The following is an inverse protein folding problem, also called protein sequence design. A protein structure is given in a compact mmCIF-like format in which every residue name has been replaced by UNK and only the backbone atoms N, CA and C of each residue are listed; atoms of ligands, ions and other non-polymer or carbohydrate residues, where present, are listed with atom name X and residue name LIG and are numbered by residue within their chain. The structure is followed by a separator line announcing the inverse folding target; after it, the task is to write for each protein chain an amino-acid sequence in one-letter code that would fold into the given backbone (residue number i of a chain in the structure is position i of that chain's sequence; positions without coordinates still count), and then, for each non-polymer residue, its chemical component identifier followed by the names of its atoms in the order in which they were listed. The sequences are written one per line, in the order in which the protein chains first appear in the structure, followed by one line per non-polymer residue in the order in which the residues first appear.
data_IF_922468191245
#
_entry.id   IF_922468191245
#
_cell.length_a   1.000
_cell.length_b   1.000
_cell.length_c   1.000
_cell.angle_alpha   90.00
_cell.angle_beta   90.00
_cell.angle_gamma   90.00
#
_symmetry.space_group_name_H-M   'P 1'
#
loop_
_entity.id
_entity.type
_entity.pdbx_description
1 polymer ?
#
# COMPACT_ATOMS: atom_id res chain seq x y z
N UNK A 1 -2.63 4.29 16.87
CA UNK A 1 -3.16 5.09 15.48
C UNK A 1 -2.47 4.22 14.25
N UNK A 2 -1.76 3.60 14.54
CA UNK A 2 -1.50 2.47 13.62
C UNK A 2 -2.55 1.34 13.07
N UNK A 3 -2.91 0.99 14.04
CA UNK A 3 -3.86 -0.15 14.08
C UNK A 3 -5.59 0.35 12.90
N UNK A 4 -5.80 1.54 13.76
CA UNK A 4 -6.84 2.12 13.18
C UNK A 4 -6.40 2.48 11.56
N UNK A 5 -5.43 3.32 10.97
CA UNK A 5 -5.29 3.23 9.85
C UNK A 5 -5.46 2.24 8.78
N UNK A 6 -4.82 0.58 9.72
CA UNK A 6 -5.04 -0.74 8.66
C UNK A 6 -6.15 -1.10 9.26
N UNK A 7 -7.41 -0.81 9.85
CA UNK A 7 -8.36 -1.37 10.12
C UNK A 7 -9.52 0.21 8.47
N UNK A 8 -9.13 0.94 8.29
CA UNK A 8 -9.93 1.92 7.42
C UNK A 8 -8.79 1.56 5.94
N UNK A 9 -8.17 0.66 5.65
CA UNK A 9 -7.38 0.01 4.72
C UNK A 9 -8.22 -1.26 4.63
N UNK A 10 -8.62 -1.80 5.27
CA UNK A 10 -9.28 -3.12 5.36
C UNK A 10 -10.38 -3.04 4.77
N UNK A 11 -11.24 -1.94 5.30
CA UNK A 11 -12.60 -1.44 4.61
C UNK A 11 -12.52 -0.58 3.27
N UNK A 12 -11.56 0.20 2.94
CA UNK A 12 -11.21 0.36 1.60
C UNK A 12 -11.19 -0.40 0.72
N UNK A 13 -10.55 -1.93 0.95
CA UNK A 13 -9.97 -3.78 0.50
C UNK A 13 -11.23 -3.74 -0.04
N UNK A 14 -12.06 -4.51 1.38
CA UNK A 14 -13.50 -4.59 1.59
C UNK A 14 -14.62 -4.17 1.07
N UNK A 15 -14.35 -2.61 0.08
CA UNK A 15 -15.61 -2.09 -0.70
C UNK A 15 -14.86 -2.36 -1.68
N UNK A 16 -13.71 -2.44 -2.24
CA UNK A 16 -13.34 -2.52 -3.46
C UNK A 16 -14.25 -4.15 -3.96
N UNK A 17 -13.91 -5.16 -3.13
CA UNK A 17 -14.57 -6.12 -3.36
C UNK A 17 -16.06 -6.07 -3.24
N UNK A 18 -16.77 -5.40 -2.86
CA UNK A 18 -18.03 -5.07 -2.47
C UNK A 18 -18.25 -4.74 -4.30
N UNK A 19 -17.63 -3.34 -4.66
CA UNK A 19 -18.01 -2.52 -5.76
C UNK A 19 -17.21 -3.41 -6.93
N UNK A 20 -16.30 -4.27 -6.91
CA UNK A 20 -16.19 -5.87 -7.86
C UNK A 20 -17.63 -6.54 -8.20
N UNK A 21 -18.10 -6.82 -7.09
CA UNK A 21 -19.46 -7.98 -7.25
C UNK A 21 -20.25 -7.07 -7.82
N UNK A 22 -20.53 -6.21 -8.03
CA UNK A 22 -21.43 -5.19 -8.96
C UNK A 22 -21.02 -4.82 -10.79
N UNK A 23 -19.98 -5.72 -10.80
CA UNK A 23 -19.71 -5.10 -12.30
C UNK A 23 -20.02 -6.78 -13.13
N UNK A 24 -19.90 -7.15 -14.04
CA UNK A 24 -20.40 -8.17 -15.08
C UNK A 24 -18.95 -8.76 -15.26
N UNK A 25 -17.82 -9.21 -14.28
CA UNK A 25 -17.08 -9.76 -15.22
C UNK A 25 -16.98 -11.07 -14.10
N UNK A 26 -16.84 -12.18 -14.83
CA UNK A 26 -16.38 -13.11 -13.86
C UNK A 26 -15.11 -12.87 -12.40
N UNK A 27 -15.75 -13.74 -11.07
CA UNK A 27 -15.09 -13.45 -9.94
C UNK A 27 -13.66 -13.71 -9.94
N UNK A 28 -13.03 -14.86 -10.60
CA UNK A 28 -11.57 -15.36 -10.97
C UNK A 28 -10.91 -13.56 -11.36
N UNK A 29 -11.50 -12.95 -12.23
CA UNK A 29 -10.41 -10.93 -12.61
C UNK A 29 -10.36 -10.72 -11.44
N UNK A 30 -11.09 -10.69 -10.57
CA UNK A 30 -10.33 -10.04 -9.51
C UNK A 30 -9.04 -10.36 -8.90
N UNK A 31 -8.96 -11.56 -8.17
CA UNK A 31 -7.50 -11.80 -7.67
C UNK A 31 -6.65 -12.47 -8.96
N UNK A 32 -7.09 -11.90 -10.02
CA UNK A 32 -6.34 -12.46 -10.79
C UNK A 32 -5.62 -10.95 -11.75
N UNK A 33 -6.04 -9.97 -11.55
CA UNK A 33 -5.70 -8.69 -11.98
C UNK A 33 -5.21 -7.56 -10.92
N UNK A 34 -5.82 -8.29 -9.25
CA UNK A 34 -5.65 -6.98 -8.66
C UNK A 34 -3.98 -7.11 -7.87
N UNK A 35 -2.38 -7.83 -8.47
CA UNK A 35 -1.54 -7.54 -8.35
C UNK A 35 -0.95 -6.94 -9.77
N UNK A 36 -1.59 -6.86 -10.72
CA UNK A 36 -1.10 -6.45 -11.75
C UNK A 36 -0.29 -4.48 -11.75
N UNK A 37 -1.10 -3.99 -11.32
CA UNK A 37 -0.39 -2.93 -10.48
C UNK A 37 0.81 -2.83 -10.43
N UNK A 38 1.55 -3.81 -9.16
CA UNK A 38 2.84 -3.99 -8.84
C UNK A 38 3.58 -4.05 -10.42
N UNK A 39 3.57 -4.15 -11.28
CA UNK A 39 4.16 -3.91 -12.86
C UNK A 39 4.89 -2.60 -13.08
N UNK A 40 4.21 -1.73 -12.19
CA UNK A 40 4.80 -0.80 -12.11
C UNK A 40 5.94 -0.23 -11.41
N UNK A 41 6.21 -1.17 -11.15
CA UNK A 41 7.90 -1.53 -10.03
C UNK A 41 8.90 -1.81 -10.95
N UNK A 42 8.75 -1.90 -12.49
CA UNK A 42 9.73 -2.44 -13.51
C UNK A 42 10.08 -1.57 -13.45
N UNK A 43 9.63 0.33 -13.61
CA UNK A 43 10.63 1.25 -13.75
C UNK A 43 11.18 1.94 -12.53
N UNK A 44 11.32 0.92 -11.36
CA UNK A 44 12.68 0.70 -10.70
C UNK A 44 14.05 -0.03 -11.40
N UNK A 45 14.04 -0.46 -12.59
CA UNK A 45 14.63 -1.27 -13.83
C UNK A 45 15.85 0.09 -14.49
N UNK A 46 14.92 1.38 -14.70
CA UNK A 46 16.03 2.38 -15.23
C UNK A 46 16.48 3.13 -13.92
N UNK A 47 15.75 3.40 -13.02
CA UNK A 47 16.03 4.36 -11.64
C UNK A 47 15.34 4.11 -10.70
N UNK A 48 15.64 4.59 -9.43
CA UNK A 48 14.74 5.10 -8.28
C UNK A 48 13.72 5.98 -8.64
N UNK A 49 13.85 6.77 -9.40
CA UNK A 49 12.94 8.27 -9.28
C UNK A 49 12.05 7.73 -10.50
N UNK A 50 11.85 6.92 -11.62
CA UNK A 50 11.03 6.41 -12.42
C UNK A 50 10.38 5.54 -11.43
N UNK A 51 10.63 4.82 -10.97
CA UNK A 51 10.13 3.55 -10.38
C UNK A 51 8.98 4.02 -9.69
N UNK A 52 9.92 5.08 -8.10
CA UNK A 52 9.14 5.77 -7.10
C UNK A 52 7.71 6.35 -8.55
N UNK A 53 7.53 7.80 -9.09
CA UNK A 53 6.75 8.26 -9.71
C UNK A 53 5.92 7.07 -10.61
N UNK A 54 6.46 5.92 -11.16
CA UNK A 54 5.14 4.82 -11.77
C UNK A 54 4.13 4.19 -10.98
N UNK A 55 5.53 3.82 -9.55
CA UNK A 55 4.64 3.08 -8.89
C UNK A 55 3.68 4.32 -7.58
N UNK A 56 4.07 5.31 -7.74
CA UNK A 56 3.33 5.99 -6.51
C UNK A 56 1.78 6.55 -7.33
N UNK A 57 1.89 6.75 -8.77
CA UNK A 57 1.01 6.74 -9.72
C UNK A 57 -0.34 5.95 -9.81
N UNK A 58 0.35 4.71 -9.85
CA UNK A 58 -0.42 3.50 -9.95
C UNK A 58 -1.27 2.99 -8.59
N UNK A 59 -0.60 3.66 -7.46
CA UNK A 59 -0.97 3.20 -5.97
C UNK A 59 -1.75 4.35 -5.60
N UNK A 60 -1.62 5.61 -5.82
CA UNK A 60 -3.05 6.71 -5.57
C UNK A 60 -4.09 6.40 -5.58
N UNK A 61 -4.48 6.50 -4.61
CA UNK A 61 -6.29 6.36 -4.17
C UNK A 61 -7.24 7.24 -4.90
N UNK A 62 -6.74 8.48 -4.90
CA UNK A 62 -7.51 9.56 -5.86
C UNK A 62 -7.19 9.26 -7.57
N UNK A 63 -6.19 8.77 -8.28
CA UNK A 63 -6.01 8.96 -9.45
C UNK A 63 -6.59 7.47 -9.89
N UNK A 64 -6.31 6.22 -8.78
CA UNK A 64 -7.91 5.27 -8.67
C UNK A 64 -9.42 5.60 -8.94
N UNK A 65 -9.96 6.20 -7.82
CA UNK A 65 -11.00 7.04 -8.02
C UNK A 65 -11.32 7.96 -9.51
N UNK A 66 -10.52 8.60 -9.81
CA UNK A 66 -10.70 9.46 -11.07
C UNK A 66 -11.05 8.43 -12.24
N UNK A 67 -10.51 7.08 -12.10
CA UNK A 67 -10.51 6.46 -13.41
C UNK A 67 -12.19 5.56 -13.16
N UNK A 68 -11.71 5.07 -12.08
CA UNK A 68 -13.71 4.79 -11.64
C UNK A 68 -14.58 6.16 -12.10
N UNK A 69 -14.51 7.19 -11.73
CA UNK A 69 -15.17 8.20 -12.10
C UNK A 69 -15.58 8.45 -13.63
N UNK A 70 -14.40 8.00 -14.18
CA UNK A 70 -14.60 8.45 -15.41
C UNK A 70 -15.06 7.07 -15.95
N UNK A 71 -15.03 6.14 -15.67
CA UNK A 71 -15.87 4.56 -16.29
C UNK A 71 -17.28 4.94 -15.83
N UNK A 72 -17.52 5.34 -14.87
CA UNK A 72 -19.05 5.89 -14.81
C UNK A 72 -19.68 6.61 -15.42
N UNK A 73 -19.05 7.75 -16.23
CA UNK A 73 -19.19 8.98 -16.89
C UNK A 73 -19.51 8.30 -18.48
N UNK A 74 -18.89 7.47 -18.65
CA UNK A 74 -18.08 6.85 -20.09
C UNK A 74 -19.51 5.80 -20.10
N UNK A 75 -19.74 5.09 -18.91
CA UNK A 75 -20.74 4.02 -19.10
C UNK A 75 -19.65 2.92 -19.16
N UNK A 76 -18.36 2.93 -19.15
CA UNK A 76 -17.27 2.26 -19.47
C UNK A 76 -17.09 0.80 -18.31
N UNK A 77 -17.60 -0.32 -19.08
CA UNK A 77 -16.88 -1.51 -17.97
C UNK A 77 -15.77 -1.70 -17.41
N UNK A 78 -14.63 -1.81 -18.46
CA UNK A 78 -12.87 -1.90 -18.29
C UNK A 78 -13.11 -0.82 -17.65
N UNK A 79 -12.98 0.51 -17.75
CA UNK A 79 -12.62 1.66 -16.99
C UNK A 79 -13.17 1.67 -15.32
N UNK A 80 -14.39 1.03 -14.96
CA UNK A 80 -14.65 0.61 -13.78
C UNK A 80 -14.15 -0.25 -13.31
N UNK A 81 -13.94 -1.13 -13.78
CA UNK A 81 -12.71 -2.63 -13.53
C UNK A 81 -11.26 -2.12 -13.23
N UNK A 82 -10.97 -1.20 -13.78
CA UNK A 82 -9.38 -0.71 -13.79
C UNK A 82 -9.40 0.43 -12.57
N UNK A 83 -11.15 1.18 -12.22
CA UNK A 83 -10.34 2.32 -10.87
C UNK A 83 -10.34 1.49 -9.77
N UNK A 84 -11.59 0.73 -10.00
CA UNK A 84 -11.85 -0.57 -9.03
C UNK A 84 -10.70 -1.62 -8.06
N UNK A 85 -10.00 -1.92 -9.19
CA UNK A 85 -8.86 -2.90 -9.27
C UNK A 85 -7.67 -1.45 -8.81
N UNK A 86 -7.30 -0.51 -8.92
CA UNK A 86 -6.57 -0.08 -8.80
C UNK A 86 -6.86 0.46 -7.06
N UNK A 87 -7.57 1.06 -6.79
CA UNK A 87 -8.72 1.31 -6.01
C UNK A 87 -8.00 0.10 -4.74
N UNK A 88 -8.09 -1.27 -4.90
CA UNK A 88 -8.36 -2.19 -3.99
C UNK A 88 -6.67 -2.97 -3.73
N UNK A 89 -6.12 -2.85 -4.85
CA UNK A 89 -4.68 -2.75 -4.87
C UNK A 89 -3.92 -1.69 -3.57
N UNK A 90 -4.19 -0.41 -3.91
CA UNK A 90 -3.81 0.80 -3.40
C UNK A 90 -3.88 0.40 -2.14
N UNK A 91 -5.36 0.05 -1.46
CA UNK A 91 -5.67 -0.43 0.28
C UNK A 91 -5.03 -1.74 0.38
N UNK A 92 -4.53 -2.40 -0.19
CA UNK A 92 -4.87 -3.99 -0.04
C UNK A 92 -2.56 -3.47 0.55
N UNK A 93 -2.15 -2.86 -0.49
CA UNK A 93 -0.43 -2.21 -0.45
C UNK A 93 -0.24 -1.93 1.16
N UNK A 94 -0.86 -0.76 1.50
CA UNK A 94 -1.12 -0.07 2.74
C UNK A 94 -1.48 -1.08 4.13
N UNK A 95 -2.50 -1.67 3.74
CA UNK A 95 -2.91 -2.21 4.73
C UNK A 95 -1.74 -3.80 5.02
N UNK A 96 -0.94 -4.40 3.66
CA UNK A 96 0.38 -4.82 4.49
C UNK A 96 1.60 -3.58 4.56
N UNK A 97 1.63 -2.34 4.75
CA UNK A 97 2.44 -2.17 5.34
C UNK A 97 3.77 -1.15 4.25
N UNK A 98 3.37 -1.54 2.89
CA UNK A 98 3.72 -0.79 1.51
C UNK A 98 3.01 0.66 1.63
N UNK A 99 3.80 1.24 1.10
CA UNK A 99 3.66 2.47 0.91
C UNK A 99 4.05 3.38 -0.04
N UNK A 100 3.46 4.73 -0.47
CA UNK A 100 3.50 5.83 -1.00
C UNK A 100 5.75 5.76 -0.97
N UNK A 101 6.19 5.35 -2.40
CA UNK A 101 7.76 5.67 -2.27
C UNK A 101 7.95 7.02 -2.26
N UNK A 102 9.36 7.10 -1.51
CA UNK A 102 10.41 8.31 -1.92
C UNK A 102 10.86 8.01 -3.40
N UNK A 103 11.37 9.39 -3.84
CA UNK A 103 12.25 9.29 -4.89
C UNK A 103 13.55 8.58 -5.16
N UNK A 104 14.20 8.60 -3.51
CA UNK A 104 15.73 8.48 -3.27
C UNK A 104 15.99 6.41 -3.05
N UNK A 105 15.16 5.69 -2.52
CA UNK A 105 15.08 4.28 -2.86
C UNK A 105 13.83 3.65 -2.23
N UNK A 106 13.71 2.40 -2.85
CA UNK A 106 12.36 1.08 -2.74
C UNK A 106 12.03 1.19 -1.48
N UNK A 107 12.75 1.24 -0.75
CA UNK A 107 13.09 0.75 0.53
C UNK A 107 12.25 2.05 1.78
N UNK A 108 11.88 3.44 1.11
CA UNK A 108 11.71 4.59 1.69
C UNK A 108 10.16 4.93 1.43
N UNK A 109 9.21 4.68 2.36
CA UNK A 109 7.93 5.25 2.37
C UNK A 109 7.19 6.01 3.06
N UNK A 110 6.49 6.69 2.68
CA UNK A 110 5.80 7.41 3.95
C UNK A 110 5.12 6.60 5.29
N UNK A 111 5.10 5.66 4.95
CA UNK A 111 4.36 4.62 6.21
C UNK A 111 5.44 4.40 7.35
N UNK A 112 6.87 4.60 6.85
CA UNK A 112 8.46 4.64 7.63
C UNK A 112 9.35 3.60 6.26
N UNK A 113 10.46 3.22 6.76
CA UNK A 113 11.37 2.09 6.12
C UNK A 113 10.50 0.89 6.21
N UNK A 114 10.72 -0.22 4.86
CA UNK A 114 11.12 -1.22 4.58
C UNK A 114 12.09 -2.51 4.40
N UNK A 115 12.15 -3.45 4.94
CA UNK A 115 13.17 -4.40 4.19
C UNK A 115 14.32 -4.52 5.22
N UNK A 116 15.71 -4.36 4.57
CA UNK A 116 16.43 -4.06 5.45
C UNK A 116 16.88 -2.83 6.13
N UNK A 117 16.47 -1.85 5.19
CA UNK A 117 16.19 -0.83 6.30
C UNK A 117 15.65 -0.66 7.59
N UNK A 118 14.23 -1.61 7.55
CA UNK A 118 13.66 -1.48 8.64
C UNK A 118 14.40 -2.39 9.72
N UNK A 119 14.58 -3.27 9.34
CA UNK A 119 15.39 -3.78 10.33
C UNK A 119 16.92 -3.58 10.69
N UNK A 120 17.47 -2.81 10.67
CA UNK A 120 18.91 -1.84 10.88
C UNK A 120 18.29 -0.38 11.68
N UNK A 121 17.15 -0.26 11.75
CA UNK A 121 16.57 0.70 12.39
C UNK A 121 16.13 0.48 13.66
N UNK A 122 15.57 -0.78 13.64
CA UNK A 122 15.39 -1.54 14.94
C UNK A 122 16.71 -2.22 15.88
N UNK A 123 17.57 -2.41 14.86
CA UNK A 123 18.97 -3.04 16.00
C UNK A 123 19.45 -1.63 16.57
N UNK A 124 19.67 -0.88 16.06
CA UNK A 124 20.13 1.03 16.39
C UNK A 124 19.00 1.18 17.55
N UNK A 125 17.79 1.30 17.47
CA UNK A 125 17.01 1.99 18.54
C UNK A 125 17.60 1.61 19.80
N UNK A 126 18.03 2.71 20.83
CA UNK A 126 18.05 2.51 22.53
C UNK A 126 17.11 1.55 23.16
N UNK A 127 17.37 0.67 23.70
CA UNK A 127 16.93 -0.49 24.16
C UNK A 127 16.45 0.35 25.91
N UNK A 128 15.63 1.23 25.30
CA UNK A 128 14.57 2.19 26.70
C UNK A 128 14.22 0.98 27.20
N UNK A 129 14.60 0.80 28.86
CA UNK A 129 13.90 0.27 29.85
C UNK A 129 14.12 -1.28 30.17
N UNK A 130 15.32 -1.73 29.87
CA UNK A 130 15.36 -3.32 30.32
C UNK A 130 16.78 -2.87 31.07
N UNK A 131 16.93 -2.40 32.25
CA UNK A 131 18.13 -2.49 33.28
C UNK A 131 17.50 -1.15 34.28
N UNK A 132 17.39 -1.53 35.77
CA UNK A 132 18.26 -1.93 36.61
C UNK A 132 17.16 -1.59 37.67
N UNK A 133 16.54 -2.99 38.53
CA UNK A 133 15.80 -2.48 39.78
C UNK A 133 16.28 -4.23 40.23
N UNK A 134 17.71 -4.05 40.82
CA UNK A 134 18.70 -4.70 41.72
C UNK A 134 19.70 -3.98 42.50
N UNK A 135 19.40 -3.36 43.70
CA UNK A 135 20.43 -3.00 44.58
C UNK A 135 19.33 -2.12 45.50
N UNK A 136 18.62 -2.11 46.26
CA UNK A 136 17.89 -2.02 47.78
C UNK A 136 18.62 -3.14 48.51
N UNK A 137 20.10 -3.34 48.87
CA UNK A 137 20.18 -3.97 49.84
C UNK A 137 19.99 -2.86 51.34
N UNK A 138 18.83 -3.22 52.00
CA UNK A 138 18.81 -2.00 53.14
C UNK A 138 19.80 -3.21 54.57
N UNK A 139 20.53 -2.54 54.96
CA UNK A 139 21.26 -2.59 55.86
C UNK A 139 20.95 -1.76 57.37
#
# INVERSE_FOLDING_TARGET
MKTLLKLEEVAQFSLSIVLFSQLPFAWWWFPALILVPDLSMLGYLINPKIGAYAYNLVHHKAFAIAIGVLGLLLNSQPLLLTGVLLFGHAAMDRMMGYGLKYSDSFEHTHLGPIGKTAAKLSDEAPQSGKHRASNLSIS
#
